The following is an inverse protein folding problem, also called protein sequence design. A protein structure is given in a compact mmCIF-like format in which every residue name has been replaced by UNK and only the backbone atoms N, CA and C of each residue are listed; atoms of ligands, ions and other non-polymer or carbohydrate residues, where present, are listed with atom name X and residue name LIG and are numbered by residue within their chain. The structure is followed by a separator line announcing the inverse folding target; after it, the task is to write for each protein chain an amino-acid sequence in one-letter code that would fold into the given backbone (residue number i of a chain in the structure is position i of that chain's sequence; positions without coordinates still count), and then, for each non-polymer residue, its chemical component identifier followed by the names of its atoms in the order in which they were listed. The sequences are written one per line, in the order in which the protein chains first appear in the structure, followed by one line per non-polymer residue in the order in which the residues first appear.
data_IF_522638338481
#
_entry.id   IF_522638338481
#
_cell.length_a   1.000
_cell.length_b   1.000
_cell.length_c   1.000
_cell.angle_alpha   90.00
_cell.angle_beta   90.00
_cell.angle_gamma   90.00
#
_symmetry.space_group_name_H-M   'P 1'
#
loop_
_entity.id
_entity.type
_entity.pdbx_description
1 polymer ?
#
# COMPACT_ATOMS: atom_id res chain seq x y z
N UNK A 1 7.93 5.54 -18.04
CA UNK A 1 9.01 4.34 -17.46
C UNK A 1 8.61 3.15 -18.15
N UNK A 2 10.05 2.16 -18.44
CA UNK A 2 10.20 1.15 -18.82
C UNK A 2 10.92 0.36 -17.79
N UNK A 3 10.31 -1.15 -17.84
CA UNK A 3 10.79 -1.90 -16.84
C UNK A 3 10.08 -3.48 -17.11
N UNK A 4 11.04 -4.68 -16.12
CA UNK A 4 10.95 -6.01 -16.40
C UNK A 4 10.63 -6.22 -14.97
N UNK A 5 10.32 -7.02 -14.63
CA UNK A 5 10.13 -8.08 -13.52
C UNK A 5 9.83 -9.61 -13.94
N UNK A 6 10.92 -10.29 -13.08
CA UNK A 6 10.98 -11.60 -13.51
C UNK A 6 10.58 -12.32 -12.36
N UNK A 7 10.30 -13.75 -12.00
CA UNK A 7 10.36 -14.33 -11.05
C UNK A 7 9.54 -15.84 -11.52
N UNK A 8 10.16 -17.07 -10.64
CA UNK A 8 9.61 -17.99 -10.96
C UNK A 8 9.85 -19.05 -9.62
N UNK A 9 8.57 -20.35 -9.51
CA UNK A 9 9.27 -21.10 -8.74
C UNK A 9 9.60 -23.07 -8.85
N UNK A 10 10.53 -23.30 -8.46
CA UNK A 10 10.73 -24.93 -9.03
C UNK A 10 9.17 -25.70 -9.36
N UNK A 11 9.21 -26.26 -10.01
CA UNK A 11 8.01 -27.25 -10.23
C UNK A 11 6.56 -26.57 -10.71
N UNK A 12 6.63 -25.18 -11.13
CA UNK A 12 5.92 -24.48 -11.23
C UNK A 12 6.10 -23.36 -12.82
N UNK A 13 5.29 -21.88 -12.24
CA UNK A 13 5.92 -21.20 -13.73
C UNK A 13 7.10 -20.19 -13.47
N UNK A 14 7.33 -19.57 -14.89
CA UNK A 14 8.58 -18.57 -14.96
C UNK A 14 7.50 -17.31 -15.59
N UNK A 15 7.43 -16.39 -14.91
CA UNK A 15 7.11 -14.81 -15.42
C UNK A 15 7.46 -14.35 -15.72
N UNK A 16 7.81 -13.45 -16.87
CA UNK A 16 8.04 -12.20 -17.33
C UNK A 16 7.34 -11.27 -17.45
N UNK A 17 7.08 -9.72 -16.43
CA UNK A 17 5.96 -8.74 -16.34
C UNK A 17 7.22 -7.78 -17.48
N UNK A 18 6.61 -7.41 -18.37
CA UNK A 18 6.85 -5.69 -19.15
C UNK A 18 5.84 -5.26 -18.68
N UNK A 19 6.16 -3.97 -18.15
CA UNK A 19 5.57 -2.56 -18.51
C UNK A 19 6.61 -1.50 -19.34
N UNK A 20 5.49 -0.46 -19.45
CA UNK A 20 5.60 0.63 -20.69
C UNK A 20 4.67 2.01 -19.89
N UNK A 21 4.76 2.15 -19.04
CA UNK A 21 4.35 3.38 -18.26
C UNK A 21 4.28 5.30 -18.63
N UNK A 22 3.84 5.67 -19.35
CA UNK A 22 3.52 6.96 -19.56
C UNK A 22 3.36 7.27 -18.31
N UNK A 23 4.18 8.60 -17.84
CA UNK A 23 4.04 9.15 -16.61
C UNK A 23 4.09 10.99 -17.16
N UNK A 24 3.13 11.50 -16.46
CA UNK A 24 2.73 13.13 -16.48
C UNK A 24 2.06 13.70 -15.42
N UNK A 25 2.55 14.86 -14.53
CA UNK A 25 1.68 15.13 -13.47
C UNK A 25 0.38 16.38 -14.42
N UNK A 26 -0.22 16.12 -13.45
CA UNK A 26 -1.58 17.09 -13.68
C UNK A 26 -2.02 17.49 -12.11
N UNK A 27 -2.58 18.72 -11.91
CA UNK A 27 -3.49 19.03 -10.74
C UNK A 27 -5.25 18.44 -10.69
N UNK A 28 -5.87 17.99 -9.84
CA UNK A 28 -6.56 17.50 -9.79
C UNK A 28 -7.54 18.39 -8.26
N UNK A 29 -8.57 19.64 -8.57
CA UNK A 29 -9.17 20.19 -6.87
C UNK A 29 -7.98 20.66 -5.97
N UNK A 30 -6.77 20.99 -6.68
CA UNK A 30 -5.87 21.71 -5.78
C UNK A 30 -4.46 20.05 -5.52
N UNK A 31 -4.89 19.33 -5.74
CA UNK A 31 -3.81 18.30 -5.39
C UNK A 31 -3.43 17.87 -6.62
N UNK A 32 -1.70 17.69 -6.70
CA UNK A 32 -0.84 17.32 -7.73
C UNK A 32 -0.51 16.26 -7.51
N UNK A 33 -0.74 15.46 -8.58
CA UNK A 33 -1.16 14.47 -8.94
C UNK A 33 0.43 13.90 -10.02
N UNK A 34 1.11 12.74 -10.06
CA UNK A 34 1.87 11.66 -11.20
C UNK A 34 0.97 10.43 -11.55
N UNK A 35 0.49 10.71 -12.42
CA UNK A 35 -0.72 10.10 -13.33
C UNK A 35 0.07 8.78 -14.03
N UNK A 36 -0.11 7.61 -13.93
CA UNK A 36 0.75 7.16 -15.13
C UNK A 36 -0.39 6.48 -15.88
N UNK A 37 -0.09 6.50 -17.09
CA UNK A 37 -0.93 5.49 -18.03
C UNK A 37 -0.33 4.49 -19.28
N UNK A 38 -1.01 3.94 -19.87
CA UNK A 38 -0.83 3.31 -21.21
C UNK A 38 -1.10 3.29 -22.21
N UNK A 39 -2.78 3.04 -22.01
CA UNK A 39 -3.13 3.47 -23.11
C UNK A 39 -4.29 4.69 -23.12
N UNK A 40 -4.81 4.84 -21.21
CA UNK A 40 -5.26 5.99 -21.18
C UNK A 40 -5.00 6.47 -20.07
N UNK A 41 -5.50 7.41 -18.96
CA UNK A 41 -5.34 7.79 -17.76
C UNK A 41 -6.16 7.01 -16.89
N UNK A 42 -5.09 6.37 -15.71
CA UNK A 42 -5.62 5.48 -14.10
C UNK A 42 -5.30 4.03 -14.72
N UNK A 43 -5.18 4.01 -15.82
CA UNK A 43 -5.10 2.17 -16.89
C UNK A 43 -3.06 1.97 -16.71
N UNK A 44 -2.95 0.79 -15.52
CA UNK A 44 -1.57 0.31 -15.86
C UNK A 44 -1.83 -0.89 -16.77
N UNK A 45 -0.75 -0.35 -17.86
CA UNK A 45 -0.82 -1.50 -18.65
C UNK A 45 1.00 -2.58 -18.36
N UNK A 46 1.00 -3.57 -18.16
CA UNK A 46 1.73 -4.53 -18.67
C UNK A 46 1.23 -5.29 -19.07
N UNK A 47 2.58 -6.30 -19.42
CA UNK A 47 2.34 -7.64 -20.10
C UNK A 47 2.97 -8.86 -19.75
N UNK A 48 2.38 -9.70 -19.34
CA UNK A 48 3.24 -10.51 -18.53
C UNK A 48 3.34 -11.90 -19.46
N UNK A 49 4.42 -12.61 -19.47
CA UNK A 49 4.99 -13.54 -20.44
C UNK A 49 4.65 -14.98 -19.31
N UNK A 50 4.16 -16.03 -19.46
CA UNK A 50 4.12 -17.28 -19.22
C UNK A 50 4.78 -18.19 -19.28
N UNK A 51 5.80 -18.64 -18.53
CA UNK A 51 6.26 -20.49 -19.33
C UNK A 51 6.32 -21.34 -18.19
N UNK A 52 5.86 -22.68 -18.83
CA UNK A 52 6.63 -23.71 -17.83
C UNK A 52 7.91 -24.13 -17.49
N UNK A 53 7.94 -24.14 -16.52
CA UNK A 53 9.85 -24.19 -15.60
C UNK A 53 10.09 -25.16 -16.15
N UNK A 54 9.67 -26.40 -16.07
CA UNK A 54 10.35 -28.00 -16.60
C UNK A 54 10.87 -28.14 -17.95
N UNK A 55 9.91 -27.24 -18.78
CA UNK A 55 9.84 -27.50 -20.48
C UNK A 55 9.98 -26.45 -20.78
N UNK A 56 10.05 -25.28 -20.64
CA UNK A 56 10.29 -23.94 -21.43
C UNK A 56 8.70 -23.48 -22.38
N UNK A 57 7.98 -24.42 -22.53
CA UNK A 57 6.29 -24.42 -22.89
C UNK A 57 5.85 -22.77 -22.36
N UNK A 58 5.42 -22.03 -23.84
CA UNK A 58 4.80 -21.08 -23.23
C UNK A 58 3.60 -21.09 -23.07
N UNK A 59 2.99 -20.67 -22.03
CA UNK A 59 1.58 -20.91 -21.90
C UNK A 59 0.84 -19.81 -22.23
N UNK A 60 1.05 -18.39 -21.38
CA UNK A 60 -0.43 -17.37 -21.51
C UNK A 60 0.73 -16.12 -22.00
N UNK A 61 0.07 -14.90 -22.38
CA UNK A 61 0.23 -13.63 -22.42
C UNK A 61 -0.97 -13.44 -21.67
N UNK A 62 -0.55 -12.30 -20.31
CA UNK A 62 -1.22 -11.81 -19.73
C UNK A 62 -1.52 -10.41 -19.63
N UNK A 63 -2.80 -9.39 -20.07
CA UNK A 63 -2.90 -7.90 -19.47
C UNK A 63 -2.93 -8.27 -17.97
N UNK A 64 -2.18 -7.12 -17.38
CA UNK A 64 -1.85 -7.36 -16.14
C UNK A 64 -2.41 -5.52 -15.03
N UNK A 65 -3.09 -4.96 -15.93
CA UNK A 65 -3.73 -3.81 -15.48
C UNK A 65 -4.15 -3.76 -14.29
N UNK A 66 -5.31 -5.08 -14.11
CA UNK A 66 -6.16 -5.46 -13.66
C UNK A 66 -5.72 -6.27 -12.08
N UNK A 67 -4.90 -7.35 -12.48
CA UNK A 67 -3.95 -8.32 -11.65
C UNK A 67 -2.79 -7.03 -10.72
N UNK A 68 -2.74 -5.95 -11.11
CA UNK A 68 -1.32 -5.18 -10.37
C UNK A 68 -2.44 -4.51 -9.60
N UNK A 69 -3.33 -4.20 -9.68
CA UNK A 69 -4.21 -3.51 -8.57
C UNK A 69 -4.65 -4.50 -7.49
N UNK A 70 -4.86 -5.97 -7.73
CA UNK A 70 -4.88 -7.12 -6.99
C UNK A 70 -3.86 -7.51 -6.39
N UNK A 71 -2.49 -7.25 -6.40
CA UNK A 71 -1.37 -8.03 -6.34
C UNK A 71 -0.84 -6.50 -5.04
N UNK A 72 -1.04 -5.45 -5.66
CA UNK A 72 -0.54 -3.89 -4.66
C UNK A 72 -1.64 -4.67 -3.21
N UNK A 73 -2.95 -4.33 -3.37
CA UNK A 73 -3.83 -4.48 -2.49
C UNK A 73 -3.58 -5.39 -1.59
N UNK A 74 -3.26 -7.22 -2.41
CA UNK A 74 -3.02 -7.95 -1.65
C UNK A 74 -1.67 -8.19 -0.68
N UNK A 75 -0.36 -7.26 -0.89
CA UNK A 75 0.25 -6.93 -0.33
C UNK A 75 0.20 -6.49 0.69
N UNK A 76 -0.44 -5.16 0.71
CA UNK A 76 -1.16 -4.20 1.92
C UNK A 76 -1.68 -4.89 2.53
N UNK A 77 -2.88 -5.92 1.90
CA UNK A 77 -3.35 -7.13 3.08
C UNK A 77 -2.46 -8.09 4.18
N UNK A 78 -1.69 -8.20 3.35
CA UNK A 78 -0.33 -9.12 4.31
C UNK A 78 0.16 -8.05 5.28
N UNK A 79 0.26 -7.31 5.37
CA UNK A 79 1.10 -5.50 6.09
C UNK A 79 -0.01 -5.62 6.77
N UNK A 80 -1.33 -5.56 6.90
CA UNK A 80 -2.30 -5.47 7.75
C UNK A 80 -2.58 -6.87 8.79
N UNK A 81 -3.00 -8.21 7.98
CA UNK A 81 -2.68 -9.40 8.54
C UNK A 81 -1.71 -9.91 9.64
N UNK A 82 -0.77 -8.75 9.61
CA UNK A 82 0.62 -9.14 10.31
C UNK A 82 1.59 -8.37 11.52
N UNK A 83 0.72 -6.91 11.01
CA UNK A 83 1.48 -5.79 11.91
C UNK A 83 0.41 -4.83 12.28
N UNK A 84 -1.31 -4.96 12.01
CA UNK A 84 -2.41 -4.46 12.65
C UNK A 84 -2.89 -5.14 13.64
N UNK A 85 -3.39 -4.38 14.57
CA UNK A 85 -4.06 -5.42 15.40
C UNK A 85 -5.11 -5.86 15.27
N UNK A 86 -5.22 -7.12 15.97
CA UNK A 86 -6.35 -8.49 15.33
C UNK A 86 -7.90 -7.65 15.49
N UNK A 87 -8.02 -6.73 16.67
CA UNK A 87 -9.34 -5.93 16.58
C UNK A 87 -9.35 -4.79 15.91
N UNK A 88 -8.76 -4.26 15.12
CA UNK A 88 -9.04 -3.48 14.11
C UNK A 88 -9.82 -3.92 13.04
N UNK A 89 -10.63 -2.40 13.23
CA UNK A 89 -12.37 -2.72 12.30
C UNK A 89 -12.60 -1.52 11.53
N UNK A 90 -11.82 -0.27 11.94
CA UNK A 90 -12.17 1.03 11.00
C UNK A 90 -11.01 1.05 10.49
N UNK A 91 -11.57 1.12 9.08
CA UNK A 91 -10.36 2.09 8.42
C UNK A 91 -10.44 3.42 7.86
N UNK A 92 -9.47 4.24 7.91
CA UNK A 92 -9.31 5.65 7.23
C UNK A 92 -8.38 5.35 5.90
N UNK A 93 -9.54 5.67 4.62
CA UNK A 93 -8.70 5.68 3.07
C UNK A 93 -8.56 6.86 2.63
N UNK A 94 -7.50 6.89 2.25
CA UNK A 94 -6.85 8.28 1.50
C UNK A 94 -6.73 7.83 0.13
N UNK A 95 -7.40 8.26 -0.81
CA UNK A 95 -8.00 7.57 -2.15
C UNK A 95 -8.80 7.29 -2.45
N UNK A 96 -9.86 6.95 -3.69
CA UNK A 96 -10.63 6.63 -3.86
C UNK A 96 -10.89 5.68 -5.33
N UNK A 97 -9.51 5.48 -5.66
CA UNK A 97 -9.50 4.93 -7.04
C UNK A 97 -9.68 3.57 -7.37
N UNK A 98 -8.95 2.61 -8.28
CA UNK A 98 -8.53 1.29 -8.14
C UNK A 98 -8.23 0.53 -7.06
N UNK A 99 -6.93 0.98 -6.56
CA UNK A 99 -5.86 0.66 -6.00
C UNK A 99 -6.87 0.98 -4.06
N UNK A 100 -7.71 1.78 -3.92
CA UNK A 100 -8.26 1.69 -2.77
C UNK A 100 -9.30 0.44 -2.62
N UNK A 101 -10.24 0.60 -3.59
CA UNK A 101 -11.10 -0.93 -3.73
C UNK A 101 -10.17 -2.05 -3.25
N UNK A 102 -8.96 -2.77 -4.58
CA UNK A 102 -8.28 -3.53 -4.21
C UNK A 102 -7.74 -3.65 -2.59
N UNK A 103 -7.67 -3.26 -2.19
CA UNK A 103 -6.86 -2.77 -0.95
C UNK A 103 -8.05 -2.77 0.24
N UNK A 104 -9.73 -2.10 0.35
CA UNK A 104 -10.55 -2.67 0.60
C UNK A 104 -10.59 -4.09 0.79
N UNK A 105 -11.31 -4.55 -0.17
CA UNK A 105 -11.31 -6.26 -0.44
C UNK A 105 -9.92 -6.82 0.11
N UNK A 106 -9.09 -6.62 0.12
CA UNK A 106 -7.81 -7.32 0.77
C UNK A 106 -7.74 -7.65 2.43
N UNK A 107 -8.12 -6.48 2.56
CA UNK A 107 -8.41 -5.71 4.43
C UNK A 107 -9.80 -6.81 5.31
N UNK A 108 -10.65 -6.79 4.04
CA UNK A 108 -12.08 -7.00 4.19
C UNK A 108 -11.54 -8.87 4.50
N UNK A 109 -10.39 -9.53 4.02
CA UNK A 109 -9.97 -10.97 3.31
C UNK A 109 -9.55 -11.20 5.23
N UNK A 110 -8.68 -10.62 6.11
CA UNK A 110 -7.68 -10.48 6.76
C UNK A 110 -8.39 -9.88 8.30
N UNK A 111 -9.36 -8.75 8.13
CA UNK A 111 -10.31 -8.43 9.48
C UNK A 111 -11.11 -8.34 9.49
N UNK A 112 -12.43 -7.85 10.19
CA UNK A 112 -13.22 -7.89 10.32
C UNK A 112 -13.78 -6.22 10.47
N UNK A 113 -13.85 -5.84 9.12
CA UNK A 113 -13.59 -4.34 9.17
C UNK A 113 -15.33 -4.25 8.80
N UNK A 114 -15.64 -2.79 9.72
CA UNK A 114 -16.92 -2.74 10.28
C UNK A 114 -17.33 -1.59 9.46
N UNK A 115 -16.25 -0.71 9.10
CA UNK A 115 -16.20 0.99 8.84
C UNK A 115 -15.38 1.49 8.03
N UNK A 116 -16.02 2.24 6.97
CA UNK A 116 -14.19 2.88 6.10
C UNK A 116 -14.87 4.85 6.64
N UNK A 117 -14.16 5.60 6.28
CA UNK A 117 -13.79 6.81 5.88
C UNK A 117 -12.99 6.69 5.09
N UNK A 118 -13.58 7.42 3.86
CA UNK A 118 -12.71 7.75 2.85
C UNK A 118 -12.77 9.34 2.34
N UNK A 119 -11.50 9.84 2.16
CA UNK A 119 -11.24 11.07 1.15
C UNK A 119 -10.59 11.03 0.36
N UNK A 120 -10.78 11.82 -0.81
CA UNK A 120 -10.57 12.63 -2.00
C UNK A 120 -10.74 13.23 -2.26
N UNK A 121 -9.66 14.30 -3.26
CA UNK A 121 -10.19 15.57 -3.24
C UNK A 121 -11.45 15.64 -4.26
N UNK A 122 -11.72 15.14 -5.18
CA UNK A 122 -13.13 14.94 -5.66
C UNK A 122 -14.56 14.32 -5.16
N UNK A 123 -14.85 15.19 -4.79
CA UNK A 123 -16.52 14.84 -3.86
C UNK A 123 -16.91 13.68 -4.60
N UNK A 124 -17.50 13.55 -6.11
CA UNK A 124 -18.00 13.06 -6.29
C UNK A 124 -17.10 11.45 -6.91
N UNK A 125 -16.09 11.06 -6.80
CA UNK A 125 -15.21 9.88 -6.46
C UNK A 125 -15.59 9.38 -5.23
N UNK A 126 -15.20 10.09 -4.05
CA UNK A 126 -15.06 9.26 -2.72
C UNK A 126 -16.58 8.95 -2.50
N UNK A 127 -17.39 10.02 -2.39
CA UNK A 127 -19.09 9.78 -3.24
C UNK A 127 -19.58 8.12 -3.41
N UNK A 128 -18.92 8.26 -4.70
CA UNK A 128 -19.08 6.69 -5.91
C UNK A 128 -18.40 5.65 -4.85
N UNK A 129 -17.65 5.69 -4.48
CA UNK A 129 -16.29 4.69 -3.76
C UNK A 129 -17.38 4.22 -2.33
N UNK A 130 -18.08 5.42 -1.92
CA UNK A 130 -18.46 5.29 -0.39
C UNK A 130 -19.71 4.28 -0.81
N UNK A 131 -20.54 4.52 -1.66
CA UNK A 131 -21.90 3.63 -2.20
C UNK A 131 -21.22 2.50 -2.81
N UNK A 132 -20.57 2.26 -3.75
CA UNK A 132 -19.87 1.25 -4.04
C UNK A 132 -19.46 0.11 -3.25
N UNK A 133 -18.71 0.63 -2.54
CA UNK A 133 -18.07 -0.22 -1.64
C UNK A 133 -18.92 -1.07 -0.54
N UNK A 134 -19.82 0.25 0.44
CA UNK A 134 -20.73 -0.32 1.11
C UNK A 134 -21.79 -1.07 0.68
N UNK A 135 -22.31 -1.20 -0.75
CA UNK A 135 -23.22 -1.96 -1.37
C UNK A 135 -22.20 -3.76 -1.42
N UNK A 136 -20.90 -3.95 -2.18
CA UNK A 136 -19.94 -5.01 -2.43
C UNK A 136 -19.87 -5.59 -0.56
N UNK A 137 -19.38 -5.04 0.20
CA UNK A 137 -18.91 -5.12 1.91
C UNK A 137 -20.12 -5.39 2.69
N UNK A 138 -21.28 -4.87 2.42
CA UNK A 138 -22.44 -4.67 3.39
C UNK A 138 -21.55 -3.83 4.98
N UNK A 139 -21.07 -3.23 4.73
CA UNK A 139 -20.64 -2.08 6.15
C UNK A 139 -20.66 -0.36 5.48
N UNK A 140 -20.44 0.05 6.71
CA UNK A 140 -20.23 1.50 6.48
C UNK A 140 -19.41 1.97 6.29
N UNK A 141 -19.75 2.55 4.74
CA UNK A 141 -18.78 3.46 4.37
C UNK A 141 -19.05 4.81 3.95
N UNK A 142 -18.30 6.27 4.43
CA UNK A 142 -18.31 7.23 4.69
C UNK A 142 -17.65 8.11 4.34
N UNK A 143 -18.44 9.00 3.00
CA UNK A 143 -17.67 10.02 2.46
C UNK A 143 -16.98 10.97 3.47
N UNK A 144 -15.77 11.39 3.64
CA UNK A 144 -15.43 12.64 4.23
C UNK A 144 -15.11 13.88 3.37
N UNK A 145 -15.77 14.72 4.10
CA UNK A 145 -15.02 16.28 3.85
C UNK A 145 -13.90 16.48 3.71
N UNK A 146 -13.17 16.10 5.03
CA UNK A 146 -11.94 16.26 5.00
C UNK A 146 -10.84 15.31 5.30
N UNK A 147 -9.71 15.71 4.96
CA UNK A 147 -8.03 14.68 4.83
C UNK A 147 -7.96 14.03 6.61
N UNK A 148 -8.12 15.40 7.12
CA UNK A 148 -8.71 14.75 8.55
C UNK A 148 -9.37 14.01 9.22
N UNK A 149 -10.80 13.82 8.94
CA UNK A 149 -11.48 13.07 9.58
C UNK A 149 -11.47 11.15 9.34
N UNK A 150 -10.64 11.24 7.96
CA UNK A 150 -10.32 9.66 7.99
C UNK A 150 -9.41 9.28 8.99
N UNK A 151 -8.69 10.14 10.06
CA UNK A 151 -7.98 9.33 10.85
C UNK A 151 -8.31 9.48 12.25
N UNK A 152 -9.80 9.61 12.59
CA UNK A 152 -10.27 9.98 13.70
C UNK A 152 -10.84 8.65 13.83
N UNK A 153 -10.19 7.93 14.86
CA UNK A 153 -10.94 6.75 15.59
C UNK A 153 -10.44 5.35 14.36
N UNK A 154 -9.69 5.47 13.25
CA UNK A 154 -9.29 4.72 12.48
C UNK A 154 -8.19 3.65 12.88
N UNK A 155 -8.52 2.41 13.27
CA UNK A 155 -7.26 1.29 12.55
C UNK A 155 -6.35 1.39 12.09
N UNK A 156 -6.63 1.39 10.89
CA UNK A 156 -5.65 1.60 9.83
C UNK A 156 -6.18 2.62 9.20
N UNK A 157 -4.93 3.09 8.73
CA UNK A 157 -4.39 4.29 7.59
C UNK A 157 -4.02 3.82 6.46
N UNK A 158 -4.57 3.73 5.07
CA UNK A 158 -4.53 3.24 3.74
C UNK A 158 -4.31 4.55 2.62
N UNK A 159 -3.20 4.76 2.59
CA UNK A 159 -2.52 5.72 1.31
C UNK A 159 -2.65 5.15 -0.26
N UNK A 160 -3.82 5.26 -0.87
CA UNK A 160 -4.13 4.64 -1.79
C UNK A 160 -4.32 5.80 -3.00
N UNK A 161 -3.48 6.66 -3.60
CA UNK A 161 -3.28 7.74 -3.67
C UNK A 161 -2.16 7.97 -5.41
N UNK A 162 -2.30 8.56 -6.35
CA UNK A 162 -1.13 8.84 -7.23
C UNK A 162 -0.88 10.38 -7.02
N UNK A 163 -0.94 10.87 -5.53
CA UNK A 163 -0.92 12.33 -5.31
C UNK A 163 0.54 12.55 -5.54
N UNK A 164 1.36 13.07 -5.50
CA UNK A 164 3.10 13.70 -6.19
C UNK A 164 3.62 14.36 -4.64
N UNK A 165 2.23 14.38 -3.72
CA UNK A 165 3.00 15.07 -2.74
C UNK A 165 2.91 13.97 -1.14
N UNK A 166 3.52 13.89 0.13
CA UNK A 166 3.09 13.25 1.03
C UNK A 166 1.36 13.45 1.36
N UNK A 167 0.94 12.36 1.89
CA UNK A 167 -0.81 12.09 2.01
C UNK A 167 -0.50 11.82 3.72
N UNK A 168 0.28 11.11 4.03
CA UNK A 168 0.21 10.88 5.45
C UNK A 168 0.50 11.78 6.03
N UNK A 169 -0.02 12.47 7.03
CA UNK A 169 -0.22 13.64 8.17
C UNK A 169 0.34 13.24 9.48
N UNK A 170 1.30 13.49 9.90
CA UNK A 170 2.05 12.80 11.44
C UNK A 170 1.18 13.70 12.64
N UNK A 171 0.49 14.57 12.64
CA UNK A 171 0.06 15.53 13.37
C UNK A 171 -1.49 14.89 13.71
N UNK A 172 -2.13 14.16 12.42
CA UNK A 172 -3.55 13.27 12.26
C UNK A 172 -3.02 12.15 12.86
N UNK A 173 -2.26 11.57 12.72
CA UNK A 173 -1.80 9.99 13.66
C UNK A 173 -2.41 9.68 14.76
N UNK A 174 -2.74 9.11 15.31
CA UNK A 174 -2.98 8.44 16.39
C UNK A 174 -2.64 6.81 17.04
N UNK A 175 -2.48 7.08 18.07
CA UNK A 175 -1.63 6.13 19.15
C UNK A 175 -2.19 4.73 18.70
N UNK A 176 -1.64 3.29 18.51
CA UNK A 176 -2.05 2.31 18.45
C UNK A 176 -2.70 1.85 16.33
N UNK A 177 -2.81 2.84 15.76
CA UNK A 177 -3.29 3.37 14.10
C UNK A 177 -1.88 2.18 13.52
N UNK A 178 -2.41 1.47 12.31
CA UNK A 178 -1.57 0.84 11.52
C UNK A 178 -1.65 1.63 9.98
N UNK A 179 -0.25 2.31 9.37
CA UNK A 179 -0.54 2.93 8.53
C UNK A 179 0.25 1.75 7.35
N UNK A 180 -0.95 2.06 6.16
CA UNK A 180 -0.69 1.25 5.38
C UNK A 180 -0.52 2.61 3.51
N UNK A 181 0.93 2.16 3.01
CA UNK A 181 0.95 3.45 1.77
C UNK A 181 1.73 3.14 0.89
N UNK A 182 1.14 3.42 -0.10
CA UNK A 182 1.32 2.70 -1.49
C UNK A 182 1.75 4.05 -2.82
N UNK A 183 1.58 4.86 -2.44
CA UNK A 183 1.76 6.20 -2.92
C UNK A 183 2.21 7.57 -1.98
N UNK A 184 1.75 8.71 -2.87
CA UNK A 184 1.88 9.94 -2.59
C UNK A 184 3.39 10.49 -1.86
N UNK A 185 3.97 10.68 -2.89
CA UNK A 185 5.19 11.15 -3.13
C UNK A 185 6.56 10.68 -2.47
N UNK A 186 6.46 9.50 -2.79
CA UNK A 186 7.66 8.85 -3.14
C UNK A 186 8.23 8.00 -2.33
N UNK A 187 7.15 7.60 -1.39
CA UNK A 187 7.61 5.95 -0.35
C UNK A 187 8.21 6.40 0.95
N UNK A 188 8.80 6.88 0.89
CA UNK A 188 9.19 6.73 2.18
C UNK A 188 9.18 8.01 2.77
N UNK A 189 8.62 7.86 4.20
CA UNK A 189 7.78 8.88 5.54
C UNK A 189 8.54 9.39 5.63
N UNK A 190 8.35 11.36 5.51
CA UNK A 190 9.10 12.51 6.11
C UNK A 190 9.60 12.17 7.34
N UNK A 191 10.46 12.86 8.06
CA UNK A 191 10.80 12.87 9.01
C UNK A 191 10.06 13.05 10.72
N UNK A 192 8.38 13.79 10.20
CA UNK A 192 7.91 14.45 10.89
C UNK A 192 6.71 12.67 10.93
N UNK A 193 6.48 12.50 10.50
CA UNK A 193 5.92 10.96 9.93
C UNK A 193 7.57 9.54 10.63
N UNK A 194 7.84 9.46 10.64
CA UNK A 194 9.32 8.66 11.07
C UNK A 194 9.42 8.96 12.48
N UNK A 195 8.89 10.55 13.64
CA UNK A 195 9.24 10.73 14.65
C UNK A 195 7.93 9.96 15.75
N UNK A 196 7.04 9.81 14.72
CA UNK A 196 5.51 9.28 15.28
C UNK A 196 5.46 7.59 15.06
N UNK A 197 6.30 6.77 14.47
CA UNK A 197 6.43 5.23 14.12
C UNK A 197 7.06 4.55 15.13
N UNK A 198 7.00 3.78 15.43
CA UNK A 198 7.65 2.64 16.40
C UNK A 198 8.23 1.63 15.73
N UNK A 199 7.14 0.99 14.29
CA UNK A 199 8.35 0.15 13.57
C UNK A 199 7.50 0.19 12.25
N UNK A 200 8.44 0.55 11.24
CA UNK A 200 8.34 0.45 9.73
C UNK A 200 8.86 -0.45 8.76
N UNK A 201 8.05 -1.22 8.26
CA UNK A 201 8.64 -2.06 7.26
C UNK A 201 8.28 -1.79 5.71
N UNK A 202 8.82 -2.41 4.78
CA UNK A 202 8.79 -1.75 3.34
C UNK A 202 9.20 -3.21 2.65
N UNK A 203 8.10 -3.40 1.63
CA UNK A 203 8.31 -4.42 1.12
C UNK A 203 8.39 -4.18 -0.74
N UNK A 204 9.80 -5.30 -0.74
CA UNK A 204 9.97 -5.06 -2.09
C UNK A 204 11.42 -4.97 -2.24
N UNK A 205 11.80 -4.87 -3.72
CA UNK A 205 13.54 -4.92 -4.13
C UNK A 205 13.91 -3.82 -4.44
N UNK A 206 13.37 -2.81 -3.80
CA UNK A 206 13.67 -1.06 -4.04
C UNK A 206 15.02 -1.06 -3.41
N UNK A 207 16.11 0.27 -3.99
CA UNK A 207 16.99 0.36 -3.87
C UNK A 207 16.85 1.39 -2.24
N UNK A 208 17.77 1.49 -1.22
CA UNK A 208 17.65 2.06 0.02
C UNK A 208 17.22 3.59 -0.40
N UNK A 209 16.30 4.22 0.39
CA UNK A 209 15.52 5.19 0.31
C UNK A 209 17.02 6.66 0.42
N UNK A 210 16.76 7.49 -0.18
CA UNK A 210 17.95 8.21 -0.45
C UNK A 210 17.49 9.07 0.94
N UNK A 211 18.01 9.47 1.61
CA UNK A 211 17.73 11.13 2.45
C UNK A 211 17.71 10.36 3.87
N UNK A 212 17.67 8.84 4.38
CA UNK A 212 17.90 7.90 5.45
C UNK A 212 19.20 7.36 5.44
N UNK A 213 20.04 8.31 5.95
CA UNK A 213 21.55 7.02 5.66
C UNK A 213 21.64 5.58 7.11
N UNK A 214 20.74 6.36 7.92
CA UNK A 214 20.40 5.29 9.06
C UNK A 214 20.13 3.70 8.48
N UNK A 215 19.14 3.77 7.76
CA UNK A 215 18.18 3.19 7.21
C UNK A 215 18.68 2.28 6.02
N UNK A 216 19.88 1.76 5.79
CA UNK A 216 20.44 1.07 4.85
C UNK A 216 19.87 -0.68 4.93
N UNK A 217 19.04 -0.48 3.75
CA UNK A 217 17.89 -1.36 3.65
C UNK A 217 18.38 -2.28 2.31
N UNK A 218 19.48 -1.94 1.98
CA UNK A 218 19.46 -2.47 0.56
C UNK A 218 19.71 -3.73 0.46
N UNK A 219 19.92 -4.91 1.61
CA UNK A 219 19.78 -6.37 1.35
C UNK A 219 18.73 -6.63 2.22
N UNK A 220 17.66 -5.36 3.24
CA UNK A 220 17.17 -6.11 3.95
C UNK A 220 15.72 -6.21 3.55
N UNK A 221 15.68 -5.73 2.36
CA UNK A 221 14.13 -6.16 1.92
C UNK A 221 13.58 -7.15 1.39
N UNK A 222 12.12 -7.35 1.81
CA UNK A 222 11.26 -8.27 2.35
C UNK A 222 11.61 -8.92 3.62
N UNK A 223 12.37 -9.03 4.03
CA UNK A 223 12.64 -10.20 5.06
C UNK A 223 12.80 -9.44 6.42
N UNK A 224 13.21 -8.16 6.67
CA UNK A 224 13.69 -7.78 7.63
C UNK A 224 12.44 -7.82 8.72
N UNK A 225 11.58 -8.28 8.63
CA UNK A 225 10.48 -8.21 9.75
C UNK A 225 10.67 -9.48 10.38
N UNK A 226 11.02 -10.64 9.50
CA UNK A 226 11.42 -11.48 10.09
C UNK A 226 12.74 -11.62 10.96
N UNK A 227 13.88 -11.06 10.58
CA UNK A 227 15.55 -10.62 10.87
C UNK A 227 15.13 -9.86 12.65
N UNK A 228 14.79 -10.80 13.72
CA UNK A 228 14.60 -10.19 14.98
C UNK A 228 15.68 -9.71 15.60
N UNK A 229 16.70 -9.86 14.87
CA UNK A 229 18.21 -9.18 15.72
C UNK A 229 18.64 -7.67 14.71
N UNK A 230 17.96 -7.30 13.50
CA UNK A 230 18.27 -6.69 12.83
C UNK A 230 17.94 -5.41 13.75
N UNK A 231 19.12 -4.06 14.04
CA UNK A 231 18.59 -2.65 14.20
C UNK A 231 18.69 -1.94 13.13
N UNK A 232 16.90 -1.47 12.55
CA UNK A 232 16.94 -0.42 11.41
C UNK A 232 17.41 1.15 11.92
N UNK A 233 17.86 1.41 13.11
CA UNK A 233 18.69 2.32 13.39
C UNK A 233 17.55 3.94 13.45
N UNK A 234 16.51 2.65 13.57
CA UNK A 234 15.13 4.02 13.21
C UNK A 234 14.48 2.97 14.66
N UNK A 235 13.59 4.35 14.66
CA UNK A 235 12.55 3.29 16.11
C UNK A 235 12.06 2.44 16.13
N UNK A 236 12.48 1.68 15.71
CA UNK A 236 12.13 0.15 15.75
C UNK A 236 13.50 -0.76 16.24
N UNK A 237 13.24 -1.18 17.53
CA UNK A 237 13.93 -1.71 18.51
C UNK A 237 13.42 -3.01 18.58
N UNK A 238 12.24 -3.76 17.84
CA UNK A 238 11.85 -4.91 18.32
C UNK A 238 12.15 -6.14 17.30
N UNK A 239 13.28 -6.61 18.81
CA UNK A 239 13.73 -7.73 17.96
C UNK A 239 13.06 -9.02 17.37
N UNK A 240 11.90 -9.07 17.76
CA UNK A 240 10.82 -10.21 17.79
C UNK A 240 9.46 -10.10 17.23
N UNK A 241 9.53 -8.83 16.20
CA UNK A 241 8.98 -8.47 15.14
C UNK A 241 8.78 -9.51 14.07
N UNK A 242 8.03 -10.45 13.64
CA UNK A 242 7.77 -11.69 12.80
C UNK A 242 6.43 -11.58 12.11
N UNK A 243 6.38 -10.32 12.84
CA UNK A 243 4.81 -9.56 11.88
C UNK A 243 3.72 -10.06 12.93
N UNK A 244 3.67 -10.51 14.21
CA UNK A 244 2.50 -10.88 14.52
C UNK A 244 2.70 -9.62 15.84
N UNK A 245 1.63 -9.18 15.84
CA UNK A 245 1.35 -8.54 17.01
C UNK A 245 2.45 -7.53 17.42
N UNK A 246 2.72 -6.66 16.11
CA UNK A 246 3.61 -5.76 16.30
C UNK A 246 2.41 -3.99 16.49
N UNK A 247 1.70 -4.20 16.23
CA UNK A 247 0.37 -3.07 16.34
C UNK A 247 0.37 -3.31 17.60
N UNK A 248 0.98 -1.79 18.76
CA UNK A 248 0.06 -1.77 19.97
C UNK A 248 -0.54 -0.53 19.97
N UNK A 249 -1.45 -0.95 21.68
CA UNK A 249 -2.66 0.42 20.91
C UNK A 249 -1.78 2.01 21.80
N UNK A 250 -0.61 1.83 22.00
CA UNK A 250 0.34 2.82 22.13
C UNK A 250 0.99 3.46 21.09
N UNK A 251 1.03 2.47 20.14
CA UNK A 251 2.08 2.97 19.32
C UNK A 251 1.45 2.46 17.53
N UNK A 252 2.26 3.71 16.56
CA UNK A 252 1.72 3.39 15.12
C UNK A 252 2.97 2.33 14.43
N UNK A 253 2.44 1.69 13.64
CA UNK A 253 3.24 0.88 12.43
C UNK A 253 2.97 1.19 10.99
N UNK A 254 3.93 1.37 10.46
CA UNK A 254 3.84 1.27 8.67
C UNK A 254 4.70 0.85 8.15
N UNK A 255 3.88 0.70 7.31
CA UNK A 255 3.77 -0.87 6.20
C UNK A 255 3.78 -0.13 4.60
N UNK A 256 4.65 -0.06 3.80
CA UNK A 256 4.89 0.57 2.42
C UNK A 256 4.87 -0.43 1.65
N UNK A 257 4.24 -0.72 0.32
CA UNK A 257 4.73 -1.62 -0.39
C UNK A 257 5.28 -0.71 -1.68
#
# INVERSE_FOLDING_TARGET
QWGSMEGGSVGGYFAIRMKSDIIYETEYNGAITQEKYCTQPGLFCGLIFVTDVETGTPLAFINDGQLQHMRVGADSGIGVKYMSREASSVVGMIGSGGMARTHLDAFMCVRNIKRVQVFSPTRANREAFAAEMSEKHGIDVVACDEARDVYRGADIISGCTDSAVPVINAEWLEPGQHVVNVGGGGGIPGQAVQDRIEVYFRFGNAPAPQGLPELDLADEFLTYAARPDHDYGFKNKRKNSRGHGVAMPDRVVYFED
#
